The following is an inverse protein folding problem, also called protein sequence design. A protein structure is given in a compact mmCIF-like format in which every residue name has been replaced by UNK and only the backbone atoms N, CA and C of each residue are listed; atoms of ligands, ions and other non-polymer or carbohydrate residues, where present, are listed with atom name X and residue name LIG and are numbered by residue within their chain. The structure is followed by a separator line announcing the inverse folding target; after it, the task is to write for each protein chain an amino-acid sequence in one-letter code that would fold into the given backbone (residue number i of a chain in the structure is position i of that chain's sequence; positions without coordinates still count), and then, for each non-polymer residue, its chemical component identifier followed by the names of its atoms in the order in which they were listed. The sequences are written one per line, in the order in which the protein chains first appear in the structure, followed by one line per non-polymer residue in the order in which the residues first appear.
data_IF_990393883947
#
_entry.id   IF_990393883947
#
_cell.length_a   1.000
_cell.length_b   1.000
_cell.length_c   1.000
_cell.angle_alpha   90.00
_cell.angle_beta   90.00
_cell.angle_gamma   90.00
#
_symmetry.space_group_name_H-M   'P 1'
#
loop_
_entity.id
_entity.type
_entity.pdbx_description
1 polymer ?
#
# COMPACT_ATOMS: atom_id res chain seq x y z
N UNK A 1 -1.27 7.61 -5.94
CA UNK A 1 -0.14 8.37 -6.07
C UNK A 1 0.94 7.70 -5.31
N UNK A 2 1.88 7.10 -6.32
CA UNK A 2 3.32 6.40 -5.53
C UNK A 2 3.94 7.70 -4.95
N UNK A 3 4.46 7.65 -3.49
CA UNK A 3 5.34 8.58 -3.23
C UNK A 3 6.29 8.20 -2.41
N UNK A 4 6.70 6.63 -2.75
CA UNK A 4 8.39 6.09 -2.61
C UNK A 4 8.60 5.21 -3.32
N UNK A 5 9.33 4.85 -4.20
CA UNK A 5 9.73 3.76 -5.05
C UNK A 5 11.65 3.75 -4.80
N UNK A 6 12.11 3.02 -4.31
CA UNK A 6 13.31 2.83 -4.26
C UNK A 6 13.67 1.87 -3.48
N UNK A 7 15.12 1.32 -3.15
CA UNK A 7 16.04 -0.06 -2.91
C UNK A 7 16.33 1.11 -1.23
N UNK A 8 16.05 0.12 -1.04
CA UNK A 8 15.93 0.40 0.86
C UNK A 8 17.27 -0.57 1.35
N UNK A 9 17.69 -0.30 2.98
CA UNK A 9 18.92 -1.67 3.15
C UNK A 9 18.71 -3.18 2.95
N UNK A 10 19.51 -3.42 2.47
CA UNK A 10 19.71 -4.71 2.17
C UNK A 10 19.68 -5.49 0.57
N UNK A 11 18.75 -4.50 -0.34
CA UNK A 11 18.11 -4.76 -1.76
C UNK A 11 16.68 -5.04 -1.03
N UNK A 12 16.23 -4.03 -0.31
CA UNK A 12 15.01 -4.39 -0.35
C UNK A 12 14.69 -3.53 -0.97
N UNK A 13 12.91 -3.37 -1.78
CA UNK A 13 12.01 -2.66 -2.28
C UNK A 13 11.11 -2.02 -1.66
N UNK A 14 10.95 -0.54 -1.23
CA UNK A 14 10.51 -0.05 -0.36
C UNK A 14 8.89 1.15 -1.27
N UNK A 15 8.07 0.40 -1.02
CA UNK A 15 7.06 1.27 -1.91
C UNK A 15 5.93 2.23 -0.83
N UNK A 16 5.63 3.21 -0.94
CA UNK A 16 4.91 3.91 -0.35
C UNK A 16 3.55 4.72 -1.27
N UNK A 17 2.65 3.92 -1.11
CA UNK A 17 1.22 4.24 -2.19
C UNK A 17 0.05 4.78 -1.19
N UNK A 18 -0.15 6.02 -1.72
CA UNK A 18 -1.21 6.88 -1.19
C UNK A 18 -2.91 6.61 -2.49
N UNK A 19 -3.53 5.78 -1.97
CA UNK A 19 -4.85 5.37 -2.85
C UNK A 19 -5.57 6.71 -2.15
N UNK A 20 -6.06 7.57 -3.17
CA UNK A 20 -6.77 8.53 -3.51
C UNK A 20 -8.59 8.36 -3.51
N UNK A 21 -9.12 9.29 -3.04
CA UNK A 21 -10.84 8.60 -2.49
C UNK A 21 -11.45 9.85 -3.07
N UNK A 22 -12.50 10.12 -3.24
CA UNK A 22 -13.43 11.39 -3.50
C UNK A 22 -14.25 12.06 -2.27
N UNK A 23 -14.53 10.92 -1.19
CA UNK A 23 -15.42 10.68 -0.01
C UNK A 23 -14.58 10.06 0.84
N UNK A 24 -15.23 10.16 1.65
CA UNK A 24 -14.43 9.93 3.63
C UNK A 24 -15.62 8.98 3.15
N UNK A 25 -16.90 8.26 3.22
CA UNK A 25 -17.44 7.37 2.84
C UNK A 25 -16.43 5.66 2.24
N UNK A 26 -15.90 6.24 0.69
CA UNK A 26 -15.03 5.54 0.49
C UNK A 26 -13.51 5.18 1.23
N UNK A 27 -13.07 6.35 2.12
CA UNK A 27 -12.10 5.94 2.60
C UNK A 27 -12.64 4.80 3.84
N UNK A 28 -13.67 5.55 4.55
CA UNK A 28 -13.95 4.30 5.74
C UNK A 28 -14.05 2.72 5.04
N UNK A 29 -14.81 2.35 3.64
CA UNK A 29 -14.63 1.37 3.01
C UNK A 29 -13.38 0.45 2.86
N UNK A 30 -12.28 1.14 2.28
CA UNK A 30 -11.00 0.99 1.71
C UNK A 30 -10.04 0.44 3.39
N UNK A 31 -10.64 1.10 3.63
CA UNK A 31 -9.97 0.79 5.55
C UNK A 31 -10.26 -0.52 5.83
N UNK A 32 -11.56 -0.44 5.81
CA UNK A 32 -13.17 -1.81 6.94
C UNK A 32 -12.56 -1.34 8.02
N UNK A 33 -13.20 -2.40 8.70
CA UNK A 33 -13.71 -2.40 9.97
C UNK A 33 -11.84 -2.70 10.67
N UNK A 34 -11.30 -1.95 11.56
CA UNK A 34 -10.15 -2.06 12.19
C UNK A 34 -8.87 -1.87 11.18
N UNK A 35 -9.15 -1.19 10.20
CA UNK A 35 -7.66 -1.56 8.82
C UNK A 35 -7.87 -2.82 8.97
N UNK A 36 -8.94 -3.59 8.86
CA UNK A 36 -8.86 -4.95 8.31
C UNK A 36 -8.55 -5.52 6.44
N UNK A 37 -9.41 -4.43 6.02
CA UNK A 37 -9.52 -4.96 4.51
C UNK A 37 -8.10 -4.13 4.19
N UNK A 38 -7.54 -2.90 4.19
CA UNK A 38 -6.51 -2.19 3.67
C UNK A 38 -5.18 -2.95 4.33
N UNK A 39 -5.16 -3.85 5.14
CA UNK A 39 -4.04 -4.73 5.86
C UNK A 39 -3.92 -6.12 4.84
N UNK A 40 -5.38 -6.25 4.72
CA UNK A 40 -4.97 -8.18 3.59
C UNK A 40 -4.70 -7.25 2.14
N UNK A 41 -5.09 -5.90 1.90
CA UNK A 41 -4.52 -5.75 0.53
C UNK A 41 -3.33 -5.36 0.33
N UNK A 42 -2.68 -5.04 1.27
CA UNK A 42 -1.23 -4.68 1.50
C UNK A 42 0.03 -6.37 1.65
N UNK A 43 -1.30 -7.18 2.07
CA UNK A 43 -0.30 -7.79 2.01
C UNK A 43 -0.18 -8.66 0.69
N UNK A 44 -1.32 -8.93 0.11
CA UNK A 44 -1.68 -9.45 -1.07
C UNK A 44 -0.84 -9.13 -1.91
N UNK A 45 -0.92 -7.60 -2.05
CA UNK A 45 0.33 -7.02 -2.89
C UNK A 45 1.63 -7.16 -2.85
N UNK A 46 2.06 -7.03 -2.04
CA UNK A 46 3.26 -7.41 -1.07
C UNK A 46 3.46 -8.76 -1.83
N UNK A 47 3.18 -9.77 -1.75
CA UNK A 47 3.08 -10.90 -2.37
C UNK A 47 3.60 -10.49 -3.50
N UNK A 48 2.77 -10.08 -4.50
CA UNK A 48 2.61 -10.00 -5.44
C UNK A 48 4.25 -9.57 -6.01
N UNK A 49 4.31 -7.84 -5.93
CA UNK A 49 5.33 -7.42 -5.80
C UNK A 49 6.50 -8.42 -5.65
N UNK A 50 6.68 -8.85 -4.51
CA UNK A 50 8.17 -10.14 -4.22
C UNK A 50 8.19 -11.23 -5.44
N UNK A 51 7.09 -11.32 -5.83
CA UNK A 51 7.10 -12.56 -7.12
C UNK A 51 7.42 -11.80 -8.23
N UNK A 52 6.99 -10.52 -8.26
CA UNK A 52 6.81 -9.43 -9.85
C UNK A 52 9.01 -9.05 -9.58
N UNK A 53 9.30 -8.75 -8.49
CA UNK A 53 10.86 -7.85 -8.11
C UNK A 53 11.67 -8.77 -7.63
N UNK A 54 11.30 -10.11 -7.35
CA UNK A 54 11.98 -10.99 -6.65
C UNK A 54 12.90 -10.95 -6.05
N UNK A 55 12.91 -10.08 -5.33
CA UNK A 55 13.35 -9.34 -3.86
C UNK A 55 12.10 -9.03 -2.29
N UNK A 56 12.52 -9.03 -1.66
CA UNK A 56 11.44 -8.42 -0.21
C UNK A 56 10.79 -7.07 -0.62
N UNK A 57 9.58 -7.01 -0.21
CA UNK A 57 9.09 -6.21 -0.69
C UNK A 57 8.70 -5.09 0.83
N UNK A 58 8.67 -4.26 0.90
CA UNK A 58 7.95 -3.42 2.27
C UNK A 58 7.30 -2.26 1.44
N UNK A 59 5.99 -3.02 1.74
CA UNK A 59 4.46 -1.78 0.76
C UNK A 59 3.87 -0.98 2.18
N UNK A 60 3.54 0.19 1.95
CA UNK A 60 2.76 0.96 2.82
C UNK A 60 2.20 1.18 2.00
N UNK A 61 0.47 0.79 2.31
CA UNK A 61 -0.84 1.60 1.73
C UNK A 61 -0.86 2.70 2.51
N UNK A 62 -1.58 4.20 2.23
CA UNK A 62 -2.35 4.74 3.09
C UNK A 62 -3.64 5.33 2.42
N UNK A 63 -4.40 5.67 2.99
CA UNK A 63 -5.86 6.61 2.31
C UNK A 63 -6.19 7.58 2.07
N UNK A 64 -6.28 8.63 1.40
CA UNK A 64 -6.23 10.09 1.63
C UNK A 64 -7.35 10.60 1.14
N UNK A 65 -8.12 11.68 1.11
CA UNK A 65 -9.17 12.20 0.29
C UNK A 65 -8.34 13.08 -0.85
N UNK A 66 -9.11 12.76 -2.00
CA UNK A 66 -8.96 13.48 -2.78
C UNK A 66 -9.27 15.26 -2.25
N UNK A 67 -7.97 16.58 -2.65
CA UNK A 67 -8.60 17.58 -2.33
C UNK A 67 -8.70 18.07 -3.51
#
# INVERSE_FOLDING_TARGET
KTVMWEEGPNGKLMIEQKLLVPKESHMRILIGPKGHLISQMAQEVGRDLMNIFLCEVQLRLSVKLLK
#
